data_IF_074995438092
#
_entry.id   IF_074995438092
#
_cell.length_a   1.000
_cell.length_b   1.000
_cell.length_c   1.000
_cell.angle_alpha   90.00
_cell.angle_beta   90.00
_cell.angle_gamma   90.00
#
_symmetry.space_group_name_H-M   'P 1'
#
loop_
_entity.id
_entity.type
_entity.pdbx_description
1 polymer ?
#
# COMPACT_ATOMS: atom_id res chain seq x y z
N UNK A 1 -9.98 14.61 -0.54
CA UNK A 1 -9.92 15.63 0.69
C UNK A 1 -9.31 16.67 -0.12
N UNK A 2 -10.34 17.71 -0.40
CA UNK A 2 -9.80 19.14 -0.65
C UNK A 2 -10.40 19.77 0.11
N UNK A 3 -9.69 21.44 0.27
CA UNK A 3 -10.56 22.61 1.48
C UNK A 3 -11.79 22.94 0.42
N UNK A 4 -11.69 23.54 -0.69
CA UNK A 4 -12.19 24.30 -1.63
C UNK A 4 -13.88 22.74 -2.16
N UNK A 5 -14.61 24.06 -0.92
CA UNK A 5 -15.93 22.76 -1.47
C UNK A 5 -16.17 22.60 -2.54
N UNK A 6 -16.57 23.52 -3.79
CA UNK A 6 -16.93 22.96 -5.04
C UNK A 6 -16.41 22.11 -5.52
N UNK A 7 -14.92 22.10 -5.85
CA UNK A 7 -14.00 21.20 -6.19
C UNK A 7 -14.26 19.45 -5.44
N UNK A 8 -14.43 20.01 -4.41
CA UNK A 8 -14.31 18.73 -3.26
C UNK A 8 -15.78 17.85 -3.88
N UNK A 9 -16.79 18.74 -3.61
CA UNK A 9 -18.43 18.44 -3.95
C UNK A 9 -18.66 18.01 -4.92
N UNK A 10 -17.78 19.06 -6.27
CA UNK A 10 -17.96 18.52 -7.56
C UNK A 10 -17.25 17.28 -8.05
N UNK A 11 -16.16 16.78 -7.23
CA UNK A 11 -15.28 15.50 -8.05
C UNK A 11 -16.23 14.48 -7.24
N UNK A 12 -16.62 14.67 -5.95
CA UNK A 12 -17.37 13.41 -5.46
C UNK A 12 -18.87 12.77 -6.13
N UNK A 13 -19.72 13.77 -6.80
CA UNK A 13 -20.78 14.06 -6.96
C UNK A 13 -21.51 13.76 -8.60
N UNK A 14 -20.53 14.75 -9.91
CA UNK A 14 -20.42 14.26 -10.96
C UNK A 14 -19.66 13.63 -11.49
N UNK A 15 -18.64 12.87 -10.93
CA UNK A 15 -18.08 11.72 -11.71
C UNK A 15 -18.65 10.71 -11.31
N UNK A 16 -19.33 9.96 -12.63
CA UNK A 16 -20.23 8.60 -12.32
C UNK A 16 -19.27 7.27 -11.86
N UNK A 17 -18.68 7.55 -10.52
CA UNK A 17 -17.70 6.83 -9.86
C UNK A 17 -18.20 5.14 -10.06
N UNK A 18 -19.68 5.00 -9.98
CA UNK A 18 -20.11 3.54 -10.43
C UNK A 18 -19.69 3.12 -11.69
N UNK A 19 -19.57 3.22 -12.18
CA UNK A 19 -19.22 3.46 -13.77
C UNK A 19 -18.23 3.06 -13.54
N UNK A 20 -17.43 2.91 -12.97
CA UNK A 20 -15.94 2.51 -12.73
C UNK A 20 -15.46 2.08 -11.67
N UNK A 21 -16.42 1.26 -10.95
CA UNK A 21 -16.52 0.15 -10.04
C UNK A 21 -15.34 0.67 -8.85
N UNK A 22 -15.66 2.87 -8.88
CA UNK A 22 -15.22 2.95 -7.34
C UNK A 22 -16.32 3.60 -6.93
N UNK A 23 -16.35 3.45 -5.19
CA UNK A 23 -17.13 4.23 -4.14
C UNK A 23 -16.18 5.21 -3.39
N UNK A 24 -17.05 6.07 -3.81
CA UNK A 24 -16.49 7.57 -2.94
C UNK A 24 -17.23 7.24 -1.33
N UNK A 25 -16.27 6.92 -0.60
CA UNK A 25 -16.76 6.41 0.61
C UNK A 25 -16.29 7.95 2.29
N UNK A 26 -16.09 8.77 1.58
CA UNK A 26 -16.31 9.84 2.29
C UNK A 26 -15.52 11.30 1.84
N UNK A 27 -15.26 12.59 1.68
CA UNK A 27 -14.77 13.67 1.84
C UNK A 27 -14.53 14.38 2.94
N UNK A 28 -13.14 14.75 2.97
CA UNK A 28 -12.62 15.59 4.00
C UNK A 28 -12.09 17.15 3.59
N UNK A 29 -12.23 18.56 4.33
CA UNK A 29 -11.84 19.36 4.15
C UNK A 29 -10.55 19.93 4.41
N UNK A 30 -9.59 19.24 5.03
CA UNK A 30 -8.06 19.52 5.56
C UNK A 30 -7.92 18.07 5.75
N UNK A 31 -6.44 18.01 5.68
CA UNK A 31 -5.34 17.23 6.36
C UNK A 31 -5.58 16.08 7.59
N UNK A 32 -6.33 17.12 8.40
CA UNK A 32 -6.33 16.39 9.74
C UNK A 32 -7.94 15.94 9.57
N UNK A 33 -9.07 16.25 9.09
CA UNK A 33 -10.19 15.08 9.00
C UNK A 33 -9.81 14.28 8.07
N UNK A 34 -8.68 14.73 7.15
CA UNK A 34 -8.87 13.41 6.16
C UNK A 34 -8.31 11.87 6.93
N UNK A 35 -6.99 12.39 7.78
CA UNK A 35 -6.23 11.42 8.45
C UNK A 35 -7.90 10.11 9.62
N UNK A 36 -8.63 11.17 10.22
CA UNK A 36 -9.79 10.99 10.93
C UNK A 36 -10.85 9.90 9.72
N UNK A 37 -10.94 10.76 8.62
CA UNK A 37 -11.41 9.47 7.85
C UNK A 37 -11.09 8.18 7.38
N UNK A 38 -9.47 8.66 7.33
CA UNK A 38 -8.75 7.54 6.83
C UNK A 38 -9.02 6.35 7.99
N UNK A 39 -8.52 6.44 8.82
CA UNK A 39 -8.85 5.86 10.03
C UNK A 39 -10.06 5.06 10.38
N UNK A 40 -10.95 5.52 10.09
CA UNK A 40 -12.36 5.15 9.83
C UNK A 40 -13.15 4.46 8.97
N UNK A 41 -13.10 4.60 7.67
CA UNK A 41 -13.51 4.36 6.41
C UNK A 41 -12.34 2.98 5.83
N UNK A 42 -11.05 3.16 6.12
CA UNK A 42 -9.60 2.14 5.80
C UNK A 42 -10.50 2.75 4.30
N UNK A 43 -10.06 3.50 3.42
CA UNK A 43 -10.27 3.88 1.98
C UNK A 43 -9.07 3.14 1.38
N UNK A 44 -8.92 2.04 -0.22
CA UNK A 44 -7.79 1.52 -0.34
C UNK A 44 -6.72 3.06 -1.28
N UNK A 45 -7.50 3.74 -1.92
CA UNK A 45 -6.66 5.05 -2.20
C UNK A 45 -7.81 6.57 -2.00
N UNK A 46 -6.74 7.33 -1.33
CA UNK A 46 -7.11 8.97 -1.31
C UNK A 46 -6.69 9.78 -2.19
N UNK A 47 -7.89 10.71 -2.73
CA UNK A 47 -7.43 11.87 -3.45
C UNK A 47 -6.92 12.78 -2.82
N UNK A 48 -5.71 13.49 -3.01
CA UNK A 48 -5.47 14.85 -1.76
C UNK A 48 -5.19 15.97 -2.39
N UNK A 49 -5.75 16.93 -2.52
CA UNK A 49 -4.95 18.16 -2.62
C UNK A 49 -3.94 18.71 -1.97
N UNK A 50 -2.97 19.37 -2.40
CA UNK A 50 -1.70 19.85 -1.63
C UNK A 50 -1.59 20.68 -0.83
N UNK A 51 -2.32 22.04 -1.23
CA UNK A 51 -2.98 22.82 -0.65
C UNK A 51 -3.82 23.37 0.36
N UNK A 52 -3.84 22.97 1.19
CA UNK A 52 -5.21 22.65 2.53
C UNK A 52 -5.24 23.74 4.10
N UNK A 53 -5.88 23.98 4.33
CA UNK A 53 -5.59 24.73 5.71
C UNK A 53 -5.17 23.62 6.94
N UNK A 54 -5.03 23.82 8.18
CA UNK A 54 -5.01 22.99 9.70
C UNK A 54 -4.00 22.32 9.19
N UNK A 55 -3.47 21.22 7.87
CA UNK A 55 -2.95 20.42 7.95
C UNK A 55 -3.02 20.37 6.48
N UNK A 56 -1.81 20.24 5.90
CA UNK A 56 -1.53 20.33 4.15
C UNK A 56 -1.49 18.73 3.91
N UNK A 57 -1.64 18.71 2.37
CA UNK A 57 -1.95 17.08 1.65
C UNK A 57 -0.82 16.35 2.30
N UNK A 58 0.59 16.75 1.84
CA UNK A 58 2.12 16.94 2.37
C UNK A 58 1.88 15.65 3.70
N UNK A 59 1.93 16.73 4.39
CA UNK A 59 1.83 16.18 6.19
C UNK A 59 0.78 15.16 6.32
N UNK A 60 -0.55 15.37 5.51
CA UNK A 60 -1.36 14.10 5.81
C UNK A 60 -1.09 12.73 5.21
N UNK A 61 -0.36 13.00 3.92
CA UNK A 61 0.49 11.56 3.57
C UNK A 61 1.09 11.26 4.43
N UNK A 62 2.51 11.66 5.06
CA UNK A 62 3.30 11.25 5.53
C UNK A 62 2.90 10.72 7.04
N UNK A 63 1.52 11.14 7.62
CA UNK A 63 1.07 10.52 8.74
C UNK A 63 0.44 9.24 8.30
N UNK A 64 -0.66 9.49 7.14
CA UNK A 64 -1.19 8.37 6.80
C UNK A 64 -0.64 7.16 6.69
N UNK A 65 0.68 7.23 5.50
CA UNK A 65 1.72 6.74 5.50
C UNK A 65 2.45 5.56 6.57
N UNK A 66 2.77 6.12 7.49
CA UNK A 66 2.88 5.72 8.79
C UNK A 66 1.93 4.47 9.41
N UNK A 67 1.30 4.66 9.47
CA UNK A 67 -0.21 3.75 9.93
C UNK A 67 -0.70 2.51 8.89
N UNK A 68 -0.65 2.80 7.90
CA UNK A 68 -0.75 2.61 6.41
C UNK A 68 0.09 2.86 5.33
N UNK A 69 0.95 1.95 5.17
CA UNK A 69 2.07 2.06 4.37
C UNK A 69 1.35 1.77 2.48
N UNK A 70 -0.02 0.55 2.46
CA UNK A 70 0.06 -0.06 1.48
C UNK A 70 -1.05 1.16 0.88
N UNK A 71 -1.33 1.97 1.72
CA UNK A 71 -2.43 2.95 0.81
C UNK A 71 -1.96 3.64 0.04
N UNK A 72 -2.58 3.95 -1.29
CA UNK A 72 -2.45 4.37 -2.64
C UNK A 72 -2.82 6.38 -2.13
N UNK A 73 -1.88 7.11 -2.71
CA UNK A 73 -2.36 8.41 -2.96
C UNK A 73 -2.29 8.96 -4.28
N UNK A 74 -3.44 9.37 -4.47
CA UNK A 74 -3.19 10.73 -5.68
C UNK A 74 -3.40 12.04 -5.45
N UNK A 75 -1.99 12.51 -5.97
CA UNK A 75 -2.30 14.14 -5.60
C UNK A 75 -2.83 15.33 -6.76
N UNK A 76 -3.70 15.78 -6.37
CA UNK A 76 -4.02 17.40 -6.89
C UNK A 76 -2.86 18.58 -6.90
N UNK A 77 -2.46 18.41 -7.90
CA UNK A 77 -1.56 20.07 -7.94
C UNK A 77 -1.77 21.15 -8.63
N UNK A 78 -1.48 22.65 -8.11
CA UNK A 78 -1.89 23.62 -9.21
C UNK A 78 -0.39 24.00 -9.89
N UNK A 79 -0.11 24.65 -10.52
CA UNK A 79 0.97 25.00 -10.74
C UNK A 79 1.52 26.07 -10.30
N UNK A 80 2.99 25.37 -10.04
CA UNK A 80 4.03 25.95 -8.80
C UNK A 80 4.12 25.19 -7.78
N UNK A 81 3.56 24.33 -7.46
CA UNK A 81 3.65 23.18 -6.46
C UNK A 81 5.04 22.40 -6.74
N UNK A 82 6.08 22.50 -7.09
CA UNK A 82 7.15 21.46 -7.84
C UNK A 82 7.86 21.32 -6.47
N UNK A 83 8.03 21.82 -5.27
CA UNK A 83 8.90 21.45 -4.24
C UNK A 83 8.00 20.50 -3.55
N UNK A 84 6.43 20.64 -3.07
CA UNK A 84 5.28 20.08 -2.55
C UNK A 84 4.98 18.56 -3.74
N UNK A 85 5.53 18.83 -4.90
CA UNK A 85 5.54 16.96 -5.47
C UNK A 85 6.61 16.51 -5.58
N UNK A 86 7.67 17.18 -5.23
CA UNK A 86 9.56 16.67 -4.90
C UNK A 86 9.14 15.85 -3.38
N UNK A 87 8.06 16.33 -2.09
CA UNK A 87 8.25 15.91 -1.26
C UNK A 87 7.50 14.82 -1.71
N UNK A 88 6.17 14.94 -1.83
CA UNK A 88 5.47 13.85 -1.99
C UNK A 88 5.72 12.53 -2.81
N UNK A 89 6.88 12.28 -3.87
CA UNK A 89 7.72 11.75 -4.05
C UNK A 89 8.42 10.64 -3.39
N UNK A 90 9.22 11.47 -2.95
CA UNK A 90 10.42 11.27 -1.35
C UNK A 90 9.09 10.13 -0.58
N UNK A 91 7.95 10.52 -0.13
CA UNK A 91 7.25 9.54 0.30
C UNK A 91 6.39 8.44 -0.54
N UNK A 92 6.77 8.24 -1.73
CA UNK A 92 6.38 7.19 -2.43
C UNK A 92 4.99 7.54 -3.52
N UNK A 93 4.81 8.64 -2.72
CA UNK A 93 3.49 9.24 -3.93
C UNK A 93 4.09 8.75 -5.62
N UNK A 94 3.22 7.78 -6.55
CA UNK A 94 3.27 7.84 -7.88
C UNK A 94 2.33 8.64 -8.93
N UNK A 95 1.30 8.90 -8.14
CA UNK A 95 0.07 9.14 -9.11
C UNK A 95 -0.42 10.79 -8.99
N UNK A 96 -0.34 11.83 -9.73
CA UNK A 96 -0.34 12.74 -9.83
C UNK A 96 -1.42 13.74 -10.70
N UNK A 97 -2.09 14.67 -10.63
CA UNK A 97 -3.42 15.08 -11.31
C UNK A 97 -3.32 16.66 -11.14
N UNK A 98 -2.96 17.05 -12.52
CA UNK A 98 -2.78 19.13 -12.33
C UNK A 98 -3.89 19.64 -12.72
N UNK A 99 -4.43 20.46 -11.47
CA UNK A 99 -5.15 21.52 -11.85
C UNK A 99 -5.14 22.17 -12.81
N UNK A 100 -6.26 23.04 -13.64
CA UNK A 100 -7.75 22.19 -13.37
C UNK A 100 -7.75 20.81 -13.57
N UNK A 101 -8.49 19.99 -12.86
CA UNK A 101 -8.85 18.47 -12.96
C UNK A 101 -10.40 18.21 -13.96
N UNK A 102 -10.65 17.64 -14.55
CA UNK A 102 -11.82 16.84 -14.97
C UNK A 102 -12.12 15.38 -14.54
N UNK A 103 -12.77 14.94 -15.33
CA UNK A 103 -12.75 13.87 -15.72
C UNK A 103 -11.98 13.02 -16.23
N UNK A 104 -11.96 13.37 -17.41
CA UNK A 104 -10.95 12.89 -18.58
C UNK A 104 -9.52 13.00 -18.32
N UNK A 105 -8.79 14.14 -17.05
CA UNK A 105 -7.36 13.92 -16.84
C UNK A 105 -7.66 12.53 -15.68
N UNK A 106 -8.70 12.60 -14.82
CA UNK A 106 -8.64 12.25 -13.39
C UNK A 106 -8.64 10.56 -13.86
N UNK A 107 -9.73 9.97 -14.46
CA UNK A 107 -9.68 8.38 -14.45
C UNK A 107 -8.72 7.67 -15.02
N UNK A 108 -8.00 8.24 -15.83
CA UNK A 108 -6.82 7.76 -16.41
C UNK A 108 -5.62 7.34 -15.67
N UNK A 109 -5.75 8.56 -14.87
CA UNK A 109 -4.34 8.19 -13.57
C UNK A 109 -5.12 7.49 -12.46
N UNK A 110 -6.48 7.43 -12.19
CA UNK A 110 -7.29 6.45 -11.07
C UNK A 110 -7.22 5.05 -11.37
N UNK A 111 -7.52 4.83 -13.05
CA UNK A 111 -7.36 3.06 -13.65
C UNK A 111 -6.16 2.58 -13.18
N UNK A 112 -4.78 3.47 -13.49
CA UNK A 112 -3.84 3.21 -13.46
C UNK A 112 -2.97 3.26 -12.09
N UNK A 113 -3.68 3.81 -10.54
CA UNK A 113 -4.03 3.73 -9.64
C UNK A 113 -4.25 2.85 -9.15
N UNK A 114 -5.42 1.60 -9.36
CA UNK A 114 -6.29 0.97 -8.74
C UNK A 114 -5.47 -0.71 -9.57
N UNK A 115 -4.85 -0.39 -11.00
CA UNK A 115 -4.79 -1.55 -11.30
C UNK A 115 -3.31 -1.50 -10.80
N UNK A 116 -2.40 -1.02 -10.28
CA UNK A 116 -0.99 -1.33 -9.56
C UNK A 116 -1.64 -1.32 -7.50
N UNK A 117 -2.25 -1.10 -7.51
CA UNK A 117 -2.79 -1.62 -6.38
C UNK A 117 -3.15 -2.85 -6.29
N UNK A 118 -4.26 -3.36 -7.30
CA UNK A 118 -5.02 -4.84 -7.42
C UNK A 118 -3.42 -6.06 -7.68
N UNK A 119 -2.41 -5.43 -8.54
CA UNK A 119 -1.18 -6.17 -9.01
C UNK A 119 -0.72 -6.14 -7.28
N UNK A 120 -0.35 -5.12 -6.62
CA UNK A 120 0.18 -5.48 -5.18
C UNK A 120 -0.43 -6.20 -4.49
N UNK A 121 -1.67 -6.34 -4.33
CA UNK A 121 -2.78 -7.39 -3.44
C UNK A 121 -2.97 -8.60 -4.06
N UNK A 122 -2.51 -8.96 -5.17
CA UNK A 122 -2.25 -10.09 -5.97
C UNK A 122 -0.69 -10.54 -5.06
N UNK A 123 0.37 -10.27 -5.31
CA UNK A 123 1.38 -10.16 -4.86
C UNK A 123 1.69 -10.77 -3.60
N UNK A 124 1.02 -9.56 -2.55
CA UNK A 124 1.24 -10.02 -1.43
C UNK A 124 0.27 -11.30 -1.07
N UNK A 125 -0.60 -11.38 -1.64
CA UNK A 125 -1.75 -12.83 -1.33
C UNK A 125 -1.19 -14.21 -1.69
N UNK A 126 -0.36 -14.19 -2.81
CA UNK A 126 0.35 -15.01 -3.19
C UNK A 126 1.99 -15.28 -2.48
N UNK A 127 2.64 -14.30 -1.58
CA UNK A 127 3.70 -13.98 -0.48
C UNK A 127 2.92 -15.01 0.39
N UNK A 128 1.98 -14.41 0.90
CA UNK A 128 1.15 -14.79 2.24
C UNK A 128 0.90 -16.76 2.01
N UNK A 129 0.65 -16.94 0.62
CA UNK A 129 -0.12 -18.42 0.70
C UNK A 129 1.22 -19.12 0.80
N UNK A 130 2.46 -18.41 -0.34
CA UNK A 130 3.56 -19.43 0.00
C UNK A 130 4.74 -19.67 0.83
N UNK A 131 4.58 -18.74 2.18
CA UNK A 131 4.89 -18.72 3.50
C UNK A 131 4.08 -19.50 4.50
N UNK A 132 2.29 -19.91 4.27
CA UNK A 132 1.46 -20.51 4.92
C UNK A 132 2.21 -22.17 4.31
N UNK A 133 2.31 -22.35 3.22
CA UNK A 133 2.72 -23.71 2.58
C UNK A 133 3.92 -23.86 3.17
N UNK A 134 4.70 -22.83 3.14
CA UNK A 134 6.72 -23.04 3.60
C UNK A 134 6.50 -24.11 4.86
N UNK A 135 5.43 -23.06 5.70
CA UNK A 135 5.50 -23.11 7.19
C UNK A 135 4.97 -24.65 7.75
N UNK A 136 3.75 -25.06 6.67
CA UNK A 136 3.27 -26.46 7.14
C UNK A 136 4.21 -27.41 6.43
N UNK A 137 5.15 -27.43 5.51
CA UNK A 137 6.20 -28.49 5.37
C UNK A 137 7.43 -28.17 6.19
N UNK A 138 7.59 -27.27 6.33
CA UNK A 138 8.89 -27.24 7.71
C UNK A 138 9.09 -28.61 8.63
N UNK A 139 7.95 -29.23 9.62
CA UNK A 139 8.03 -30.19 10.03
C UNK A 139 8.10 -31.38 9.45
N UNK A 140 7.71 -31.58 8.09
CA UNK A 140 7.75 -32.75 7.42
C UNK A 140 9.45 -33.06 7.22
N UNK A 141 9.95 -31.99 6.27
CA UNK A 141 11.11 -31.71 6.07
C UNK A 141 11.93 -32.33 7.12
N UNK A 142 11.89 -31.30 8.10
CA UNK A 142 13.08 -31.50 9.63
C UNK A 142 12.70 -32.96 10.15
N UNK A 143 11.54 -33.65 10.13
CA UNK A 143 10.90 -34.93 9.89
C UNK A 143 12.18 -36.18 9.13
N UNK A 144 11.93 -35.56 8.00
CA UNK A 144 12.46 -36.50 7.35
C UNK A 144 14.08 -36.50 7.04
N UNK A 145 14.77 -35.41 7.30
CA UNK A 145 16.07 -34.75 7.58
C UNK A 145 16.47 -35.33 8.69
N UNK A 146 15.75 -35.70 9.66
CA UNK A 146 16.23 -36.98 10.55
C UNK A 146 16.53 -38.29 10.55
N UNK A 147 15.56 -38.35 10.16
CA UNK A 147 15.58 -40.01 9.51
C UNK A 147 16.27 -40.32 8.74
N UNK A 148 16.79 -39.55 7.91
CA UNK A 148 17.93 -39.68 6.99
C UNK A 148 19.35 -39.78 7.39
N UNK A 149 19.15 -38.78 8.30
CA UNK A 149 20.54 -38.75 9.34
C UNK A 149 20.46 -40.01 10.60
N UNK A 150 19.67 -40.34 10.93
CA UNK A 150 19.71 -41.78 11.77
C UNK A 150 20.16 -43.14 10.77
N UNK A 151 19.30 -43.20 9.90
CA UNK A 151 20.04 -44.04 8.63
C UNK A 151 21.01 -43.85 7.80
N UNK A 152 22.36 -42.88 7.97
CA UNK A 152 23.48 -42.92 7.89
C UNK A 152 22.86 -42.87 5.78
N UNK A 153 21.81 -42.67 5.41
CA UNK A 153 21.65 -41.86 4.01
C UNK A 153 22.02 -40.38 3.36
N UNK A 154 22.18 -39.49 4.33
CA UNK A 154 22.25 -38.33 4.49
C UNK A 154 23.82 -38.44 4.12
N UNK A 155 24.57 -38.32 2.57
CA UNK A 155 25.43 -37.47 1.95
C UNK A 155 25.30 -35.91 1.95
N UNK A 156 26.35 -35.61 3.05
CA UNK A 156 26.25 -33.89 3.40
C UNK A 156 26.18 -33.06 2.01
N UNK A 157 25.07 -32.94 1.68
CA UNK A 157 24.52 -31.70 1.04
C UNK A 157 24.73 -30.43 1.80
N UNK A 158 25.58 -29.40 1.13
CA UNK A 158 25.78 -28.39 2.35
C UNK A 158 24.19 -27.61 2.61
N UNK A 159 23.75 -27.60 1.79
CA UNK A 159 21.72 -27.69 2.29
C UNK A 159 21.67 -28.34 3.73
N UNK A 160 21.91 -29.30 4.22
CA UNK A 160 21.71 -30.35 5.25
C UNK A 160 22.48 -29.51 6.52
N UNK A 161 23.47 -28.63 6.01
CA UNK A 161 24.66 -28.40 7.15
C UNK A 161 24.07 -27.12 7.58
N UNK A 162 23.62 -26.35 6.78
CA UNK A 162 22.98 -24.87 6.81
C UNK A 162 21.81 -25.28 7.82
N UNK A 163 21.15 -25.72 7.81
CA UNK A 163 19.55 -26.49 8.41
C UNK A 163 19.85 -26.91 9.85
N UNK A 164 21.44 -27.62 10.36
CA UNK A 164 21.51 -28.40 11.06
C UNK A 164 21.87 -27.24 11.94
N UNK A 165 23.18 -26.32 11.46
CA UNK A 165 23.74 -24.29 12.16
C UNK A 165 22.27 -24.01 12.82
N UNK A 166 21.25 -23.59 11.43
CA UNK A 166 19.94 -23.27 12.15
C UNK A 166 19.44 -23.33 13.59
N UNK A 167 19.25 -25.05 12.93
CA UNK A 167 18.96 -25.11 14.25
C UNK A 167 19.07 -26.09 15.74
N UNK A 168 20.55 -25.72 15.71
CA UNK A 168 21.43 -25.79 16.87
C UNK A 168 21.87 -24.76 17.92
N UNK A 169 21.32 -23.29 16.99
CA UNK A 169 21.57 -21.95 17.78
C UNK A 169 20.48 -21.88 18.78
N UNK A 170 18.91 -22.17 18.59
CA UNK A 170 17.80 -22.30 19.41
C UNK A 170 17.50 -22.64 20.85
N UNK A 171 18.66 -23.54 21.28
CA UNK A 171 19.03 -24.44 22.31
C UNK A 171 19.79 -24.05 23.12
N UNK A 172 20.25 -22.52 23.19
CA UNK A 172 21.14 -21.90 23.86
C UNK A 172 20.49 -20.87 24.60
N UNK A 173 19.38 -20.42 24.88
CA UNK A 173 19.30 -19.55 26.13
C UNK A 173 17.96 -20.14 27.26
#
# INVERSE_FOLDING_TARGET
VDDEEIEREGMAQFIPWDSYEIKVVSTARNGAEGLEKIAKFRPDLAIVDIKMPVMNGIEMIRQAKEQYPDMTFVVLSGYGDYEFTSQAMELGVRHYILKPCDESKMIPVLNKAFAELEEARKKNARSEKLETEARLLKPYAREQLFRDLLLGKAQASSGARQLVDELGGEQRM
#
